data_IF_416586158297
#
_entry.id   IF_416586158297
#
_cell.length_a   1.000
_cell.length_b   1.000
_cell.length_c   1.000
_cell.angle_alpha   90.00
_cell.angle_beta   90.00
_cell.angle_gamma   90.00
#
_symmetry.space_group_name_H-M   'P 1'
#
loop_
_entity.id
_entity.type
_entity.pdbx_description
1 polymer ?
#
# COMPACT_ATOMS: atom_id res chain seq x y z
N UNK A 1 22.72 55.02 33.20
CA UNK A 1 21.77 54.06 33.95
C UNK A 1 20.55 53.97 33.16
N UNK A 2 21.32 53.34 32.34
CA UNK A 2 20.70 51.67 32.59
C UNK A 2 19.44 51.00 33.27
N UNK A 3 18.47 50.47 32.17
CA UNK A 3 17.43 49.82 32.62
C UNK A 3 15.64 50.16 32.41
N UNK A 4 14.85 50.08 31.56
CA UNK A 4 13.73 49.83 31.91
C UNK A 4 13.37 49.61 30.31
N UNK A 5 13.19 48.02 30.03
CA UNK A 5 12.40 47.18 29.49
C UNK A 5 11.75 45.87 29.44
N UNK A 6 11.05 45.71 30.95
CA UNK A 6 10.69 44.02 30.78
C UNK A 6 9.87 43.93 29.60
N UNK A 7 10.68 42.92 28.60
CA UNK A 7 9.79 42.21 27.68
C UNK A 7 9.28 41.00 28.12
N UNK A 8 7.70 40.73 28.97
CA UNK A 8 6.78 39.78 28.66
C UNK A 8 7.05 39.00 27.65
N UNK A 9 7.37 37.63 27.47
CA UNK A 9 7.37 36.68 26.38
C UNK A 9 6.28 36.13 26.46
N UNK A 10 5.42 36.59 26.33
CA UNK A 10 3.56 35.99 25.88
C UNK A 10 3.95 34.26 25.68
N UNK A 11 3.22 33.46 27.13
CA UNK A 11 3.28 32.01 27.03
C UNK A 11 1.31 31.91 26.05
N UNK A 12 1.74 31.20 24.50
CA UNK A 12 1.36 31.07 23.38
C UNK A 12 1.31 29.00 23.98
N UNK A 13 0.26 28.56 24.78
CA UNK A 13 -0.03 27.04 24.88
C UNK A 13 -0.63 26.53 23.81
N UNK A 14 0.38 26.09 22.66
CA UNK A 14 0.36 25.14 21.77
C UNK A 14 -0.60 24.00 22.29
N UNK A 15 -1.73 24.04 21.36
CA UNK A 15 -2.57 22.83 22.40
C UNK A 15 -2.97 21.55 20.94
N UNK A 16 -2.32 20.17 21.42
CA UNK A 16 -2.51 19.28 20.37
C UNK A 16 -3.78 19.28 19.55
N UNK A 17 -3.99 19.43 18.26
CA UNK A 17 -4.98 19.23 18.02
C UNK A 17 -5.22 17.71 17.48
N UNK A 18 -6.37 17.18 18.18
CA UNK A 18 -6.55 15.76 18.24
C UNK A 18 -7.20 15.17 16.73
N UNK A 19 -6.18 15.02 15.70
CA UNK A 19 -7.32 14.05 14.87
C UNK A 19 -7.77 13.06 15.30
N UNK A 20 -9.11 13.17 15.09
CA UNK A 20 -10.04 12.43 15.22
C UNK A 20 -10.38 11.05 14.24
N UNK A 21 -9.42 9.93 14.54
CA UNK A 21 -9.63 9.03 13.50
C UNK A 21 -11.68 8.64 13.16
N UNK A 22 -11.92 8.80 12.27
CA UNK A 22 -13.47 8.51 12.04
C UNK A 22 -12.83 7.48 11.27
N UNK A 23 -13.98 6.36 11.72
CA UNK A 23 -14.00 4.97 11.14
C UNK A 23 -14.36 5.28 9.45
N UNK A 24 -13.66 4.48 8.48
CA UNK A 24 -14.60 4.37 7.54
C UNK A 24 -15.90 3.72 7.20
N UNK A 25 -16.70 4.88 6.73
CA UNK A 25 -17.59 4.51 6.50
C UNK A 25 -17.48 3.64 5.08
N UNK A 26 -18.43 2.71 4.61
CA UNK A 26 -18.67 2.01 3.36
C UNK A 26 -18.58 3.03 2.24
N UNK A 27 -17.56 3.18 1.32
CA UNK A 27 -17.14 4.09 0.39
C UNK A 27 -18.22 3.80 -0.67
N UNK A 28 -19.20 5.33 -0.62
CA UNK A 28 -20.40 5.23 -1.82
C UNK A 28 -19.70 4.91 -3.38
N UNK A 29 -19.80 3.98 -3.91
CA UNK A 29 -19.21 3.91 -5.14
C UNK A 29 -19.61 5.10 -6.40
N UNK A 30 -18.61 5.68 -6.64
CA UNK A 30 -18.71 6.97 -7.17
C UNK A 30 -19.85 6.96 -8.72
N UNK A 31 -21.13 6.93 -8.53
CA UNK A 31 -22.25 7.03 -9.35
C UNK A 31 -22.45 8.06 -10.56
N UNK A 32 -21.17 9.22 -10.55
CA UNK A 32 -21.47 10.28 -10.87
C UNK A 32 -20.54 10.25 -12.78
N UNK A 33 -20.61 10.78 -13.73
CA UNK A 33 -19.53 10.88 -14.43
C UNK A 33 -19.09 12.61 -14.17
N UNK A 34 -17.92 12.66 -15.22
CA UNK A 34 -16.86 13.83 -14.65
C UNK A 34 -18.00 15.57 -15.23
N UNK A 35 -19.30 15.18 -15.57
CA UNK A 35 -19.97 16.36 -15.78
C UNK A 35 -20.83 16.48 -14.50
N UNK A 36 -20.82 15.39 -13.09
CA UNK A 36 -21.43 15.28 -11.78
C UNK A 36 -22.86 14.90 -12.33
N UNK A 37 -23.17 13.85 -13.32
CA UNK A 37 -24.36 13.45 -13.82
C UNK A 37 -24.26 11.81 -13.09
N UNK A 38 -25.48 11.39 -12.78
CA UNK A 38 -25.60 10.29 -12.08
C UNK A 38 -25.33 9.50 -13.15
N UNK A 39 -24.65 8.61 -13.57
CA UNK A 39 -24.31 7.22 -14.66
C UNK A 39 -25.85 6.22 -14.31
N UNK A 40 -26.54 6.62 -15.11
CA UNK A 40 -27.53 5.77 -15.72
C UNK A 40 -27.09 4.07 -15.81
N UNK A 41 -27.94 3.33 -15.95
CA UNK A 41 -27.12 1.87 -16.48
C UNK A 41 -26.52 1.72 -17.24
N UNK A 42 -26.97 2.59 -18.47
CA UNK A 42 -25.90 2.61 -20.11
C UNK A 42 -24.36 2.81 -19.67
N UNK A 43 -24.38 4.37 -18.54
CA UNK A 43 -22.75 4.67 -18.34
C UNK A 43 -22.78 3.90 -16.91
N UNK A 44 -22.93 3.15 -16.50
CA UNK A 44 -22.15 2.52 -15.41
C UNK A 44 -22.38 1.23 -16.21
N UNK A 45 -22.20 0.09 -17.32
CA UNK A 45 -22.23 -0.37 -18.18
C UNK A 45 -20.90 -0.17 -18.60
N UNK A 46 -20.92 0.90 -19.58
CA UNK A 46 -19.92 1.76 -20.16
C UNK A 46 -18.50 1.94 -19.09
N UNK A 47 -18.48 2.32 -17.70
CA UNK A 47 -17.47 2.49 -17.09
C UNK A 47 -17.07 1.19 -16.90
N UNK A 48 -18.13 -0.29 -16.45
CA UNK A 48 -17.36 -1.50 -16.08
C UNK A 48 -16.49 -2.07 -17.55
N UNK A 49 -17.25 -1.92 -18.45
CA UNK A 49 -16.14 -2.19 -19.74
C UNK A 49 -14.95 -1.50 -19.98
N UNK A 50 -14.56 -0.18 -19.54
CA UNK A 50 -13.34 0.49 -19.17
C UNK A 50 -12.56 -0.16 -18.69
N UNK A 51 -12.87 -0.33 -17.14
CA UNK A 51 -12.35 -1.32 -16.06
C UNK A 51 -11.80 -2.64 -16.58
N UNK A 52 -12.79 -3.22 -17.63
CA UNK A 52 -13.00 -4.49 -17.84
C UNK A 52 -11.58 -4.45 -18.77
N UNK A 53 -11.48 -3.64 -19.66
CA UNK A 53 -10.30 -3.32 -20.84
C UNK A 53 -9.05 -3.14 -20.09
N UNK A 54 -9.33 -2.25 -19.00
CA UNK A 54 -7.79 -2.00 -18.34
C UNK A 54 -7.05 -3.21 -17.41
N UNK A 55 -7.77 -4.14 -17.08
CA UNK A 55 -7.51 -5.45 -16.58
C UNK A 55 -7.54 -6.27 -17.74
N UNK A 56 -7.92 -6.51 -18.48
CA UNK A 56 -7.35 -7.31 -19.73
C UNK A 56 -5.61 -6.66 -20.22
N UNK A 57 -5.44 -5.25 -20.49
CA UNK A 57 -4.71 -4.61 -20.62
C UNK A 57 -3.39 -5.21 -19.77
N UNK A 58 -3.66 -4.88 -18.16
CA UNK A 58 -2.82 -5.34 -17.44
C UNK A 58 -2.26 -6.95 -17.00
N UNK A 59 -3.21 -7.75 -17.33
CA UNK A 59 -3.15 -9.09 -18.19
C UNK A 59 -2.27 -9.82 -19.17
N UNK A 60 -1.96 -8.80 -20.02
CA UNK A 60 -1.51 -8.94 -21.54
C UNK A 60 -0.10 -9.11 -21.25
N UNK A 61 0.54 -9.27 -22.54
CA UNK A 61 1.89 -8.92 -22.21
C UNK A 61 2.81 -7.77 -21.79
N UNK A 62 4.23 -7.82 -21.15
CA UNK A 62 4.45 -6.99 -20.00
C UNK A 62 5.17 -5.97 -21.03
N UNK A 63 5.02 -5.97 -22.62
CA UNK A 63 5.87 -4.89 -23.55
C UNK A 63 4.84 -3.76 -23.95
N UNK A 64 3.46 -4.35 -23.63
CA UNK A 64 2.27 -3.41 -24.04
C UNK A 64 2.39 -2.26 -22.46
N UNK A 65 2.43 -0.95 -23.18
CA UNK A 65 2.08 0.11 -22.64
C UNK A 65 0.97 0.33 -22.31
N UNK A 66 0.46 0.62 -20.78
CA UNK A 66 -0.26 1.05 -19.89
C UNK A 66 -0.92 2.52 -20.40
N UNK A 67 -1.81 3.29 -21.46
CA UNK A 67 -2.15 4.49 -20.91
C UNK A 67 -3.39 4.61 -21.56
N UNK A 68 -4.19 5.77 -21.56
CA UNK A 68 -5.87 6.24 -21.93
C UNK A 68 -5.91 5.31 -23.52
N UNK A 69 -5.47 5.65 -24.33
CA UNK A 69 -5.53 5.54 -25.91
C UNK A 69 -5.21 4.08 -26.13
N UNK A 70 -4.65 3.13 -25.64
CA UNK A 70 -4.75 1.52 -25.66
C UNK A 70 -6.20 1.30 -24.86
N UNK A 71 -6.78 1.98 -23.60
CA UNK A 71 -7.49 1.35 -23.02
C UNK A 71 -8.69 1.51 -23.67
N UNK A 72 -8.99 2.77 -24.38
CA UNK A 72 -9.73 3.66 -25.28
C UNK A 72 -10.08 2.44 -26.57
N UNK A 73 -8.91 2.25 -27.12
CA UNK A 73 -8.65 0.59 -28.35
C UNK A 73 -9.26 -0.38 -27.57
N UNK A 74 -8.72 -0.85 -26.62
CA UNK A 74 -9.02 -2.02 -25.91
C UNK A 74 -10.50 -2.23 -25.61
N UNK A 75 -11.14 -1.09 -24.87
CA UNK A 75 -12.79 -0.62 -25.05
C UNK A 75 -13.69 -0.48 -26.16
N UNK A 76 -12.91 -0.38 -27.29
CA UNK A 76 -13.68 -0.11 -28.36
C UNK A 76 -14.61 1.58 -28.48
N UNK A 77 -13.63 2.30 -27.68
CA UNK A 77 -14.29 3.87 -27.52
C UNK A 77 -13.43 5.11 -28.25
N UNK A 78 -13.74 6.10 -28.26
CA UNK A 78 -13.29 7.06 -28.75
C UNK A 78 -12.83 7.51 -27.34
N UNK A 79 -11.55 8.01 -27.95
CA UNK A 79 -10.56 8.97 -26.60
C UNK A 79 -12.01 9.96 -25.72
N UNK A 80 -12.39 11.13 -26.56
CA UNK A 80 -13.84 11.58 -26.30
C UNK A 80 -14.84 10.63 -24.96
N UNK A 81 -14.99 9.64 -25.44
CA UNK A 81 -16.25 8.92 -24.82
C UNK A 81 -15.19 8.59 -23.35
N UNK A 82 -14.09 8.39 -23.62
CA UNK A 82 -13.31 7.89 -22.57
C UNK A 82 -12.78 8.99 -21.20
N UNK A 83 -12.82 9.64 -21.28
CA UNK A 83 -12.77 10.93 -21.16
C UNK A 83 -14.14 11.54 -20.24
N UNK A 84 -14.93 10.98 -20.48
CA UNK A 84 -16.36 11.38 -19.83
C UNK A 84 -16.58 10.49 -18.43
N UNK A 85 -15.81 9.74 -18.43
CA UNK A 85 -15.23 8.56 -17.30
C UNK A 85 -14.30 8.64 -16.53
N UNK A 86 -13.57 9.15 -16.90
CA UNK A 86 -12.04 9.24 -16.33
C UNK A 86 -11.30 10.20 -16.70
N UNK A 87 -10.72 11.32 -15.93
CA UNK A 87 -10.25 12.26 -16.19
C UNK A 87 -8.35 12.16 -16.81
N UNK A 88 -7.98 11.39 -16.10
CA UNK A 88 -6.66 10.66 -16.45
C UNK A 88 -6.21 9.05 -16.47
N UNK A 89 -5.18 8.79 -16.64
CA UNK A 89 -4.70 7.34 -16.10
C UNK A 89 -4.50 7.08 -14.42
N UNK A 90 -4.51 8.12 -14.01
CA UNK A 90 -4.29 7.66 -12.41
C UNK A 90 -5.59 7.34 -12.08
N UNK A 91 -6.76 8.06 -12.22
CA UNK A 91 -7.98 8.01 -11.55
C UNK A 91 -8.92 6.67 -12.63
N UNK A 92 -7.83 6.40 -13.51
CA UNK A 92 -8.48 4.93 -14.27
C UNK A 92 -7.76 3.76 -13.52
N UNK A 93 -6.52 4.06 -12.77
CA UNK A 93 -6.03 2.96 -12.09
C UNK A 93 -6.07 3.02 -10.72
N UNK A 94 -6.39 3.75 -10.19
CA UNK A 94 -7.34 4.16 -8.93
C UNK A 94 -8.50 3.05 -8.41
N UNK A 95 -9.21 3.38 -9.64
CA UNK A 95 -10.38 2.31 -9.90
C UNK A 95 -10.34 0.91 -9.93
N UNK A 96 -9.32 0.93 -10.48
CA UNK A 96 -9.02 -0.51 -10.76
C UNK A 96 -7.59 -1.38 -9.34
N UNK A 97 -7.21 -0.40 -8.55
CA UNK A 97 -7.01 -0.66 -7.47
C UNK A 97 -7.40 -0.80 -6.04
N UNK A 98 -8.82 0.06 -6.14
CA UNK A 98 -9.61 -0.04 -4.86
C UNK A 98 -10.10 -1.59 -5.17
N UNK A 99 -10.67 -2.03 -6.21
CA UNK A 99 -11.39 -3.89 -5.53
C UNK A 99 -10.26 -5.02 -5.64
N UNK A 100 -8.64 -4.25 -5.69
CA UNK A 100 -7.62 -5.20 -5.77
C UNK A 100 -7.35 -5.00 -3.89
N UNK A 101 -7.10 -3.40 -4.24
CA UNK A 101 -6.17 -3.73 -2.58
C UNK A 101 -7.84 -3.69 -1.67
N UNK A 102 -8.76 -4.00 -2.11
CA UNK A 102 -10.07 -4.32 -1.23
C UNK A 102 -10.03 -6.14 -0.80
N UNK A 103 -9.30 -7.32 -1.48
CA UNK A 103 -8.99 -8.30 -1.20
C UNK A 103 -7.79 -8.63 -0.20
N UNK A 104 -6.75 -7.51 0.25
CA UNK A 104 -6.03 -7.49 0.85
C UNK A 104 -6.00 -8.39 2.21
N UNK A 105 -6.97 -7.41 2.90
CA UNK A 105 -7.91 -7.98 4.51
C UNK A 105 -7.78 -9.62 4.27
N UNK A 106 -8.40 -10.51 3.50
CA UNK A 106 -8.61 -12.21 3.33
C UNK A 106 -7.16 -12.18 2.47
N UNK A 107 -6.75 -11.77 1.81
CA UNK A 107 -5.51 -12.24 1.46
C UNK A 107 -4.25 -12.24 2.65
N UNK A 108 -3.82 -11.46 2.93
CA UNK A 108 -2.88 -11.60 4.01
C UNK A 108 -3.23 -10.69 5.13
N UNK A 109 -3.85 -8.96 5.46
CA UNK A 109 -4.04 -8.28 6.82
C UNK A 109 -4.26 -9.57 7.28
N UNK A 110 -5.41 -9.78 7.63
CA UNK A 110 -5.76 -10.61 8.38
C UNK A 110 -4.99 -11.69 9.68
N UNK A 111 -3.85 -11.98 8.65
CA UNK A 111 -2.70 -12.91 8.93
C UNK A 111 -2.32 -12.08 10.48
N UNK A 112 -2.26 -10.81 10.57
CA UNK A 112 -1.52 -10.06 11.25
C UNK A 112 -2.18 -9.30 12.93
N UNK A 113 -3.89 -9.70 12.49
CA UNK A 113 -4.92 -9.15 13.62
C UNK A 113 -5.11 -9.48 14.95
N UNK A 114 -4.58 -11.19 14.95
CA UNK A 114 -3.76 -11.82 16.28
C UNK A 114 -2.90 -11.99 16.49
N UNK A 115 -2.41 -11.25 17.24
CA UNK A 115 -1.11 -11.10 18.49
C UNK A 115 -0.34 -12.36 18.57
N UNK A 116 0.73 -12.56 17.86
CA UNK A 116 1.35 -14.13 17.01
C UNK A 116 2.06 -14.80 18.99
N UNK A 117 1.65 -15.85 19.14
CA UNK A 117 3.02 -16.44 20.31
C UNK A 117 3.71 -16.48 20.04
N UNK A 118 5.01 -16.33 20.84
CA UNK A 118 6.74 -16.51 20.72
C UNK A 118 6.92 -17.90 20.25
N UNK A 119 6.17 -18.78 20.71
CA UNK A 119 6.56 -20.22 20.12
C UNK A 119 6.34 -20.95 18.80
N UNK A 120 5.53 -19.91 17.89
CA UNK A 120 5.26 -20.43 16.40
C UNK A 120 5.15 -19.40 16.03
N UNK A 121 5.96 -18.25 16.06
CA UNK A 121 6.17 -16.80 15.78
C UNK A 121 7.21 -16.88 14.30
N UNK A 122 8.04 -17.65 14.28
CA UNK A 122 8.93 -17.90 12.70
C UNK A 122 7.68 -18.66 11.85
N UNK A 123 6.68 -19.54 12.02
CA UNK A 123 5.96 -19.72 11.37
C UNK A 123 4.72 -18.71 10.76
N UNK A 124 4.35 -18.52 11.92
CA UNK A 124 3.60 -16.81 11.35
C UNK A 124 4.13 -15.93 10.45
N UNK A 125 4.98 -15.49 10.92
CA UNK A 125 6.14 -14.63 10.31
C UNK A 125 6.08 -15.38 8.76
N UNK A 126 6.19 -16.72 8.45
CA UNK A 126 6.81 -17.00 7.16
C UNK A 126 5.65 -17.31 6.87
N UNK A 127 4.50 -17.31 7.13
CA UNK A 127 3.07 -17.17 6.50
C UNK A 127 2.34 -16.21 5.93
N UNK A 128 2.79 -14.89 6.83
CA UNK A 128 2.23 -13.51 6.66
C UNK A 128 3.12 -13.08 5.33
N UNK A 129 4.64 -13.32 5.79
CA UNK A 129 5.13 -13.09 4.13
C UNK A 129 4.78 -13.74 2.76
N UNK A 130 4.81 -14.60 2.88
CA UNK A 130 4.57 -16.16 1.88
C UNK A 130 3.08 -15.35 1.09
N UNK A 131 1.85 -15.31 2.37
CA UNK A 131 1.21 -14.49 1.72
C UNK A 131 0.87 -13.12 1.05
N UNK A 132 1.84 -12.36 1.84
CA UNK A 132 1.46 -10.75 0.95
C UNK A 132 2.84 -10.94 -0.29
N UNK A 133 3.40 -11.70 -0.24
CA UNK A 133 4.36 -12.06 -1.17
C UNK A 133 3.11 -12.43 -2.69
N UNK A 134 2.98 -13.48 -1.95
CA UNK A 134 1.54 -14.34 -3.41
C UNK A 134 0.52 -13.03 -3.88
N UNK A 135 -0.31 -12.36 -2.92
CA UNK A 135 -0.77 -11.05 -3.33
C UNK A 135 -0.31 -10.14 -4.36
N UNK A 136 0.84 -9.97 -4.04
CA UNK A 136 2.28 -9.08 -4.90
C UNK A 136 2.63 -9.89 -6.19
N UNK A 137 2.23 -10.65 -6.20
CA UNK A 137 2.69 -11.71 -7.94
C UNK A 137 1.45 -11.56 -8.41
N UNK A 138 0.04 -12.15 -7.90
CA UNK A 138 -0.96 -12.30 -8.77
C UNK A 138 -1.35 -10.33 -9.51
N UNK A 139 -1.23 -9.23 -8.99
CA UNK A 139 -1.03 -8.06 -8.86
C UNK A 139 -0.01 -7.19 -9.58
N UNK A 140 1.30 -8.08 -10.02
CA UNK A 140 2.41 -7.86 -9.91
C UNK A 140 2.27 -5.76 -10.72
N UNK A 141 2.54 -6.48 -12.10
CA UNK A 141 2.25 -5.13 -13.01
C UNK A 141 1.23 -3.60 -12.86
N UNK A 142 0.19 -4.40 -11.96
CA UNK A 142 -0.41 -2.83 -11.68
C UNK A 142 -0.20 -2.34 -10.50
N UNK A 143 0.48 -2.88 -9.42
CA UNK A 143 1.31 -2.38 -8.44
C UNK A 143 2.59 -1.91 -8.38
N UNK A 144 3.30 -1.96 -9.29
CA UNK A 144 4.66 -1.66 -10.19
C UNK A 144 4.14 -0.81 -10.57
N UNK A 145 3.19 -0.38 -11.76
CA UNK A 145 2.58 0.87 -12.74
C UNK A 145 2.46 1.86 -11.39
N UNK A 146 1.43 1.52 -10.23
CA UNK A 146 1.63 2.53 -8.81
C UNK A 146 2.84 2.97 -8.29
N UNK A 147 3.78 1.72 -8.00
CA UNK A 147 5.11 2.39 -7.69
C UNK A 147 5.74 3.60 -8.72
N UNK A 148 5.61 3.23 -9.74
CA UNK A 148 6.61 3.73 -10.94
C UNK A 148 5.90 5.22 -10.74
N UNK A 149 4.39 5.45 -10.78
CA UNK A 149 3.83 6.66 -10.80
C UNK A 149 4.06 7.51 -9.63
N UNK A 150 3.81 6.53 -8.32
CA UNK A 150 4.66 7.31 -6.59
C UNK A 150 5.95 7.98 -7.11
N UNK A 151 6.54 6.87 -7.43
CA UNK A 151 8.48 7.71 -7.83
C UNK A 151 8.34 8.62 -8.90
N UNK A 152 7.35 8.72 -9.43
CA UNK A 152 7.28 9.80 -10.83
C UNK A 152 6.65 10.89 -9.91
N UNK A 153 6.59 11.09 -8.29
CA UNK A 153 5.58 12.45 -7.88
C UNK A 153 4.08 12.22 -8.22
N UNK A 154 3.59 11.54 -8.61
CA UNK A 154 1.92 11.24 -8.40
C UNK A 154 1.63 11.73 -6.83
N UNK A 155 0.76 12.29 -7.15
CA UNK A 155 0.58 12.65 -5.16
C UNK A 155 -0.37 11.88 -5.06
N UNK A 156 -1.65 11.64 -5.88
CA UNK A 156 -2.60 9.89 -5.60
C UNK A 156 -2.17 9.09 -5.24
N UNK A 157 -1.01 8.58 -6.23
CA UNK A 157 -0.42 7.22 -5.96
C UNK A 157 0.74 7.06 -5.02
N UNK A 158 1.35 8.32 -4.52
CA UNK A 158 2.13 8.72 -3.46
C UNK A 158 1.20 8.34 -2.39
N UNK A 159 0.07 9.26 -2.23
CA UNK A 159 -1.10 8.46 -0.75
C UNK A 159 -1.84 7.36 -0.87
N UNK A 160 -2.13 6.68 -2.10
CA UNK A 160 -2.24 5.64 -2.00
C UNK A 160 -1.41 4.52 -1.51
N UNK A 161 -0.12 4.79 -2.01
CA UNK A 161 1.02 3.73 -1.19
C UNK A 161 0.79 3.53 0.00
N UNK A 162 1.29 4.83 0.56
CA UNK A 162 0.83 4.98 2.11
C UNK A 162 0.05 4.63 2.56
N UNK A 163 -1.45 4.86 2.39
CA UNK A 163 -2.14 4.22 2.74
C UNK A 163 -2.65 2.46 2.61
N UNK A 164 -1.74 1.86 1.47
CA UNK A 164 -1.79 0.25 1.67
C UNK A 164 -1.03 -0.18 2.61
N UNK A 165 0.52 0.29 2.84
CA UNK A 165 0.93 0.26 3.89
C UNK A 165 0.77 0.05 5.68
N UNK A 166 0.10 1.17 5.81
CA UNK A 166 0.01 1.59 7.29
C UNK A 166 -0.88 0.60 7.77
N UNK A 167 -1.98 -0.06 7.17
CA UNK A 167 -2.02 -1.00 8.27
C UNK A 167 -1.23 -1.93 8.65
N UNK A 168 -0.61 -2.51 7.61
CA UNK A 168 0.91 -3.84 8.11
C UNK A 168 1.54 -2.84 8.81
N UNK A 169 1.68 -1.97 9.32
CA UNK A 169 3.24 -1.17 9.63
C UNK A 169 2.26 -1.10 11.33
N UNK A 170 1.06 -0.68 11.03
CA UNK A 170 0.45 -0.62 12.77
C UNK A 170 0.33 -1.87 13.23
N UNK A 171 0.23 -3.24 12.66
CA UNK A 171 -0.41 -4.57 13.34
C UNK A 171 1.02 -5.33 13.53
N UNK A 172 2.34 -5.00 12.79
CA UNK A 172 3.64 -4.81 12.72
C UNK A 172 4.35 -4.15 14.53
N UNK A 173 3.33 -2.68 14.76
CA UNK A 173 3.78 -2.49 15.95
C UNK A 173 2.97 -3.01 16.79
N UNK A 174 2.01 -3.71 17.06
CA UNK A 174 1.05 -4.51 18.06
C UNK A 174 1.66 -5.79 18.15
N UNK A 175 2.04 -5.89 17.10
CA UNK A 175 2.83 -7.34 17.21
C UNK A 175 4.32 -7.12 18.25
N UNK A 176 4.78 -5.96 18.10
CA UNK A 176 6.21 -5.75 19.02
C UNK A 176 5.31 -5.00 20.22
N UNK A 177 3.97 -5.61 20.92
CA UNK A 177 3.64 -4.84 21.94
C UNK A 177 3.94 -3.21 21.99
N UNK A 178 4.03 -2.45 20.96
CA UNK A 178 4.01 -1.00 21.31
C UNK A 178 2.94 -0.17 21.06
N UNK A 179 2.48 1.17 22.11
CA UNK A 179 1.67 1.79 21.80
C UNK A 179 1.68 2.41 20.44
N UNK A 180 0.37 2.14 20.06
CA UNK A 180 -0.25 3.28 18.30
C UNK A 180 -0.24 4.63 18.49
N UNK A 181 -0.18 5.00 20.14
CA UNK A 181 -0.83 6.19 20.25
C UNK A 181 0.80 7.02 19.93
N UNK A 182 2.03 6.29 19.71
CA UNK A 182 3.19 6.72 19.56
C UNK A 182 3.89 7.33 18.64
N UNK A 183 3.70 7.42 17.62
CA UNK A 183 3.69 7.33 16.12
C UNK A 183 5.27 7.70 15.60
N UNK A 184 6.37 8.22 16.35
CA UNK A 184 7.85 7.96 16.36
C UNK A 184 8.34 6.98 17.48
N UNK A 185 7.99 6.23 17.93
CA UNK A 185 8.33 5.19 19.15
C UNK A 185 9.40 4.36 18.52
N UNK A 186 10.44 3.83 19.30
CA UNK A 186 11.14 2.74 18.46
C UNK A 186 10.47 1.41 17.77
N UNK A 187 9.49 0.74 18.20
CA UNK A 187 8.59 -0.35 17.34
C UNK A 187 7.75 0.02 16.36
N UNK A 188 7.28 1.69 16.21
CA UNK A 188 7.20 2.53 14.82
C UNK A 188 8.20 2.24 13.47
N UNK A 189 9.47 2.69 14.35
CA UNK A 189 10.72 3.29 13.53
C UNK A 189 11.02 1.27 13.06
N UNK A 190 11.13 0.22 13.88
CA UNK A 190 11.22 -1.15 13.64
C UNK A 190 9.96 -1.58 12.67
N UNK A 191 8.76 -0.98 13.03
CA UNK A 191 7.70 -1.61 11.94
C UNK A 191 7.95 -1.28 10.54
N UNK A 192 8.08 -0.18 10.42
CA UNK A 192 8.54 1.03 9.04
C UNK A 192 9.92 0.19 8.36
N UNK A 193 10.66 0.25 9.42
CA UNK A 193 12.41 -0.90 8.52
C UNK A 193 11.52 -2.55 7.44
N UNK A 194 10.76 -2.75 9.10
CA UNK A 194 10.49 -3.93 7.91
C UNK A 194 9.29 -4.11 7.08
N UNK A 195 8.63 -3.01 7.20
CA UNK A 195 7.90 -3.08 6.17
C UNK A 195 8.45 -2.40 4.39
N UNK A 196 9.49 -1.50 4.97
CA UNK A 196 10.48 -0.80 4.07
C UNK A 196 11.44 -2.18 3.06
N UNK A 197 11.85 -3.06 4.47
CA UNK A 197 11.98 -4.44 2.91
C UNK A 197 11.24 -5.51 2.62
N UNK A 198 10.11 -5.52 3.44
CA UNK A 198 9.17 -6.09 2.57
C UNK A 198 8.87 -5.63 1.18
N UNK A 199 8.39 -4.56 1.06
CA UNK A 199 8.11 -3.43 -0.63
C UNK A 199 9.10 -4.02 -1.27
N UNK A 200 10.44 -3.78 -0.74
CA UNK A 200 11.78 -3.61 -1.44
C UNK A 200 11.70 -5.49 -2.16
N UNK A 201 11.73 -6.58 -1.34
CA UNK A 201 11.61 -7.65 -1.78
C UNK A 201 10.63 -8.18 -2.53
N UNK A 202 9.25 -7.60 -2.30
CA UNK A 202 8.46 -8.04 -3.11
C UNK A 202 8.53 -7.66 -4.68
N UNK A 203 9.21 -6.19 -4.60
CA UNK A 203 9.25 -5.30 -5.93
C UNK A 203 10.31 -5.94 -6.42
N UNK A 204 11.50 -6.72 -6.22
CA UNK A 204 12.54 -6.95 -6.47
C UNK A 204 11.81 -8.91 -7.32
N UNK A 205 11.24 -9.21 -6.54
CA UNK A 205 11.22 -10.54 -6.65
C UNK A 205 10.10 -10.78 -7.29
N UNK A 206 9.07 -9.82 -7.62
CA UNK A 206 7.96 -9.84 -8.67
C UNK A 206 8.55 -9.24 -10.33
N UNK A 207 8.95 -8.32 -10.26
CA UNK A 207 10.02 -7.64 -11.33
C UNK A 207 9.92 -8.45 -12.53
N UNK A 208 9.26 -8.66 -13.94
CA UNK A 208 10.00 -9.73 -14.62
C UNK A 208 10.66 -8.93 -15.41
N UNK A 209 11.37 -7.66 -15.17
CA UNK A 209 11.86 -7.01 -16.78
C UNK A 209 13.59 -7.33 -15.62
N UNK A 210 13.52 -7.29 -14.41
CA UNK A 210 14.82 -7.54 -13.77
C UNK A 210 15.23 -8.92 -13.59
N UNK A 211 14.09 -9.71 -12.96
CA UNK A 211 14.14 -11.24 -13.83
C UNK A 211 14.94 -11.53 -15.16
N UNK A 212 14.26 -10.65 -15.69
CA UNK A 212 14.96 -10.79 -16.84
C UNK A 212 16.91 -10.49 -17.57
N UNK A 213 16.79 -9.20 -17.26
CA UNK A 213 18.48 -8.84 -16.50
C UNK A 213 19.03 -9.64 -16.15
N UNK A 214 19.18 -10.15 -15.12
CA UNK A 214 19.85 -10.93 -14.17
C UNK A 214 20.13 -12.39 -14.60
N UNK A 215 19.67 -12.72 -16.10
CA UNK A 215 19.53 -13.89 -16.47
C UNK A 215 19.42 -15.35 -15.75
N UNK A 216 18.42 -14.80 -14.73
CA UNK A 216 18.80 -16.40 -13.35
C UNK A 216 17.10 -16.43 -12.77
N UNK A 217 16.68 -17.58 -13.62
CA UNK A 217 15.32 -17.83 -13.33
C UNK A 217 15.45 -18.13 -11.78
N UNK A 218 15.64 -17.09 -11.06
CA UNK A 218 15.26 -17.24 -9.39
C UNK A 218 14.42 -17.65 -8.51
N UNK A 219 14.01 -19.24 -8.83
CA UNK A 219 13.46 -19.81 -8.01
C UNK A 219 14.08 -20.38 -6.59
N UNK A 220 15.04 -19.99 -6.60
CA UNK A 220 16.06 -20.46 -5.61
C UNK A 220 16.36 -19.65 -4.56
N UNK A 221 16.63 -18.00 -5.20
CA UNK A 221 16.63 -16.98 -4.22
C UNK A 221 15.23 -16.47 -3.37
N UNK A 222 13.92 -16.55 -4.36
CA UNK A 222 12.90 -16.73 -3.88
C UNK A 222 12.33 -16.81 -2.70
N UNK A 223 12.35 -17.96 -2.58
CA UNK A 223 12.51 -18.81 -1.01
C UNK A 223 13.22 -18.49 0.40
N UNK A 224 14.58 -18.31 -0.36
CA UNK A 224 15.29 -17.73 0.71
C UNK A 224 14.92 -16.38 0.85
N UNK A 225 14.84 -15.81 0.28
CA UNK A 225 14.48 -14.09 0.20
C UNK A 225 13.23 -13.98 1.21
N UNK A 226 12.90 -14.39 0.80
CA UNK A 226 10.91 -14.73 1.88
C UNK A 226 11.13 -15.39 3.47
N UNK A 227 12.47 -16.15 3.63
CA UNK A 227 12.58 -17.18 4.67
C UNK A 227 13.57 -16.20 5.28
N UNK A 228 14.08 -15.37 4.83
CA UNK A 228 15.11 -14.45 5.69
C UNK A 228 14.35 -13.20 5.96
N UNK A 229 13.38 -12.34 5.03
CA UNK A 229 12.60 -11.50 5.41
C UNK A 229 11.44 -12.03 6.53
N UNK A 230 10.98 -13.40 6.86
CA UNK A 230 10.38 -13.72 7.67
C UNK A 230 11.18 -14.12 9.14
N UNK A 231 12.57 -13.97 9.13
CA UNK A 231 13.38 -14.53 10.14
C UNK A 231 13.56 -13.32 10.83
N UNK A 232 14.23 -11.79 9.69
CA UNK A 232 14.15 -10.41 10.00
C UNK A 232 12.94 -10.17 10.69
N UNK A 233 11.66 -10.77 10.33
CA UNK A 233 10.35 -10.18 11.34
C UNK A 233 10.40 -10.84 12.42
N UNK A 234 10.35 -12.23 12.47
CA UNK A 234 10.84 -12.80 14.05
C UNK A 234 11.48 -12.06 15.13
N UNK A 235 12.28 -11.83 14.67
CA UNK A 235 14.03 -11.42 15.23
C UNK A 235 13.26 -9.73 15.97
N UNK A 236 13.07 -9.07 15.13
CA UNK A 236 12.22 -7.44 15.41
C UNK A 236 11.27 -8.15 16.33
N UNK A 237 10.14 -8.50 16.00
CA UNK A 237 9.41 -8.76 17.04
C UNK A 237 9.48 -9.50 18.72
N UNK A 238 10.51 -10.52 18.38
CA UNK A 238 11.21 -10.83 19.73
C UNK A 238 11.72 -9.91 20.54
N UNK A 239 12.44 -8.89 19.98
CA UNK A 239 13.81 -7.98 19.88
C UNK A 239 12.75 -7.08 21.20
N UNK A 240 11.54 -6.94 20.04
CA UNK A 240 10.70 -5.35 20.87
C UNK A 240 9.85 -5.80 22.02
N UNK A 241 9.42 -7.10 22.31
CA UNK A 241 8.81 -7.79 23.29
C UNK A 241 9.55 -8.21 24.32
N UNK A 242 10.79 -8.03 24.44
CA UNK A 242 11.69 -7.85 25.50
C UNK A 242 12.20 -6.95 25.65
N UNK A 243 12.71 -5.87 25.03
CA UNK A 243 12.70 -4.49 25.48
C UNK A 243 11.36 -4.11 26.23
N UNK A 244 10.37 -4.46 25.71
CA UNK A 244 8.98 -3.99 26.34
C UNK A 244 8.76 -4.40 27.96
N UNK A 245 8.89 -5.89 27.95
CA UNK A 245 9.03 -6.09 29.56
C UNK A 245 10.37 -5.89 30.22
N UNK A 246 11.35 -5.10 29.85
CA UNK A 246 12.12 -4.62 30.59
C UNK A 246 11.83 -3.08 30.45
N UNK A 247 11.26 -2.54 29.91
CA UNK A 247 10.41 -1.52 29.88
C UNK A 247 11.80 -0.22 29.42
N UNK A 248 12.14 -0.53 28.77
CA UNK A 248 13.13 0.08 27.65
C UNK A 248 12.81 0.29 26.07
N UNK A 249 11.06 0.21 26.19
CA UNK A 249 10.45 0.91 24.84
C UNK A 249 9.85 2.39 24.56
#
# INVERSE_FOLDING_TARGET
>A
MSANVDKTVGDQAVRPSTIRARAAAPSTTLSHNLNGQRLGRKGRDTRERILAATNELLAGPPDVEVSLSAVARQASLGMTSLYNYFNDLTELLMAVLEPVMATAEDEYISLLRDRWDDAVLGERALAFVTAYHGFWIKHSRLLHLRNQMADAQNERMVLHRVHAAQPVMRLLVEQMDGDLGQQQSPPFSMATALMTGLERVVTVTTDTALQHILHTPNPLGRTHLLRAEARLLELGIRDYRALAVEGRV
#
